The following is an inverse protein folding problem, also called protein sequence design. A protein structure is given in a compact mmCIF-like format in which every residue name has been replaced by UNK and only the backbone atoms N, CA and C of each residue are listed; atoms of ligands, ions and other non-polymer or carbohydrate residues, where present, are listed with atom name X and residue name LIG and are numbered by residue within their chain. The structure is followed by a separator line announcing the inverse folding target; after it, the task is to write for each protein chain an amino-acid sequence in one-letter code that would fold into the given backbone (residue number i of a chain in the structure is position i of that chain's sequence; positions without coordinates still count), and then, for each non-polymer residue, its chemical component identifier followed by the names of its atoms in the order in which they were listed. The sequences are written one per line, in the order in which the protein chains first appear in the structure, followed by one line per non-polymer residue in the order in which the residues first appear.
data_IF_150948380521
#
_entry.id   IF_150948380521
#
_cell.length_a   1.000
_cell.length_b   1.000
_cell.length_c   1.000
_cell.angle_alpha   90.00
_cell.angle_beta   90.00
_cell.angle_gamma   90.00
#
_symmetry.space_group_name_H-M   'P 1'
#
loop_
_entity.id
_entity.type
_entity.pdbx_description
1 polymer ?
#
# COMPACT_ATOMS: atom_id res chain seq x y z
N UNK A 1 -39.57 44.20 21.82
CA UNK A 1 -38.13 44.44 21.60
C UNK A 1 -37.52 43.10 21.15
N UNK A 2 -37.11 42.99 20.13
CA UNK A 2 -36.33 42.31 18.71
C UNK A 2 -35.24 41.21 19.24
N UNK A 3 -35.51 40.47 18.71
CA UNK A 3 -34.24 39.24 18.90
C UNK A 3 -34.16 38.27 17.89
N UNK A 4 -33.17 38.62 16.87
CA UNK A 4 -32.34 38.19 15.93
C UNK A 4 -32.07 37.28 15.89
N UNK A 5 -32.75 36.33 15.57
CA UNK A 5 -32.25 34.86 15.49
C UNK A 5 -31.17 35.26 14.22
N UNK A 6 -29.61 34.77 14.42
CA UNK A 6 -28.49 34.51 13.30
C UNK A 6 -27.99 33.03 13.99
N UNK A 7 -28.88 32.32 12.11
CA UNK A 7 -28.27 31.14 11.76
C UNK A 7 -27.00 30.85 11.18
N UNK A 8 -25.94 31.01 11.95
CA UNK A 8 -24.55 30.27 11.39
C UNK A 8 -24.63 28.93 10.85
N UNK A 9 -24.35 29.28 9.30
CA UNK A 9 -24.20 28.48 8.36
C UNK A 9 -23.14 27.71 9.18
N UNK A 10 -22.45 26.57 9.47
CA UNK A 10 -21.23 26.22 9.45
C UNK A 10 -20.91 25.32 8.40
N UNK A 11 -19.99 26.10 7.68
CA UNK A 11 -19.70 24.77 6.61
C UNK A 11 -18.67 23.85 7.33
N UNK A 12 -18.86 22.60 6.72
CA UNK A 12 -18.32 21.51 6.93
C UNK A 12 -16.66 21.56 6.41
N UNK A 13 -15.62 22.16 6.97
CA UNK A 13 -14.31 21.51 6.35
C UNK A 13 -14.21 20.14 6.78
N UNK A 14 -14.37 19.57 6.09
CA UNK A 14 -13.58 17.97 5.94
C UNK A 14 -12.09 17.80 6.30
N UNK A 15 -11.83 17.72 7.36
CA UNK A 15 -10.08 17.82 8.08
C UNK A 15 -9.17 16.25 6.92
N UNK A 16 -8.36 16.99 6.34
CA UNK A 16 -7.51 16.33 5.51
C UNK A 16 -7.55 14.80 6.08
N UNK A 17 -7.96 13.74 5.82
CA UNK A 17 -7.11 12.53 6.24
C UNK A 17 -5.76 12.42 5.76
N UNK A 18 -4.67 12.38 6.46
CA UNK A 18 -3.27 12.14 6.48
C UNK A 18 -3.19 10.76 5.38
N UNK A 19 -2.93 10.72 4.33
CA UNK A 19 -3.06 9.53 3.52
C UNK A 19 -2.03 8.47 4.01
N UNK A 20 -2.05 7.40 3.54
CA UNK A 20 -0.93 6.01 3.46
C UNK A 20 -0.13 6.07 2.23
N UNK A 21 0.88 6.73 2.65
CA UNK A 21 1.34 6.72 0.76
C UNK A 21 1.55 5.38 0.20
N UNK A 22 1.37 5.11 -0.89
CA UNK A 22 1.27 4.53 -2.31
C UNK A 22 2.66 3.84 -1.91
N UNK A 23 3.97 4.37 -2.40
CA UNK A 23 5.17 3.96 -2.29
C UNK A 23 5.30 3.11 -0.45
N UNK A 24 4.79 3.24 0.33
CA UNK A 24 5.05 2.39 1.06
C UNK A 24 4.06 1.38 1.03
N UNK A 25 3.39 0.75 0.18
CA UNK A 25 2.90 -0.07 -0.27
C UNK A 25 3.44 -1.29 -1.38
N UNK A 26 4.15 -0.48 -2.54
CA UNK A 26 5.46 -1.18 -2.94
C UNK A 26 6.19 -1.56 -2.09
N UNK A 27 6.78 -0.77 -1.01
CA UNK A 27 7.74 -0.87 -0.12
C UNK A 27 7.45 -2.43 1.21
N UNK A 28 5.61 -2.00 1.20
CA UNK A 28 5.33 -3.29 1.82
C UNK A 28 4.76 -4.25 1.36
N UNK A 29 5.34 -4.32 -0.34
CA UNK A 29 5.13 -5.53 -1.28
C UNK A 29 6.27 -6.29 -1.17
N UNK A 30 7.73 -5.72 -1.11
CA UNK A 30 8.78 -6.13 -1.14
C UNK A 30 8.72 -6.78 0.51
N UNK A 31 8.66 -5.93 1.33
CA UNK A 31 8.51 -6.23 2.96
C UNK A 31 7.31 -7.23 3.58
N UNK A 32 6.25 -7.41 2.69
CA UNK A 32 5.21 -8.64 3.26
C UNK A 32 5.13 -9.21 2.33
N UNK A 33 5.22 -9.70 1.12
CA UNK A 33 5.48 -10.75 -0.02
C UNK A 33 6.20 -11.85 0.48
N UNK A 34 5.97 -13.56 0.51
CA UNK A 34 6.56 -14.61 0.87
C UNK A 34 7.34 -14.28 -0.34
N UNK A 35 8.70 -14.96 -0.16
CA UNK A 35 9.12 -15.20 -1.55
C UNK A 35 8.66 -16.46 -2.29
N UNK A 36 7.81 -17.12 -1.69
CA UNK A 36 7.22 -17.65 -3.27
C UNK A 36 5.58 -16.92 -3.20
N UNK A 37 5.37 -15.67 -3.27
CA UNK A 37 4.34 -14.90 -3.51
C UNK A 37 5.03 -13.86 -4.95
N UNK A 38 6.82 -13.41 -4.30
CA UNK A 38 7.37 -12.60 -5.24
C UNK A 38 8.16 -13.73 -6.00
N UNK A 39 8.55 -14.88 -5.74
CA UNK A 39 8.38 -16.05 -6.81
C UNK A 39 7.06 -15.99 -7.70
N UNK A 40 5.99 -16.60 -7.66
CA UNK A 40 4.95 -16.55 -8.60
C UNK A 40 4.48 -15.15 -9.19
N UNK A 41 5.17 -14.10 -8.21
CA UNK A 41 4.77 -12.56 -9.34
C UNK A 41 5.95 -12.08 -10.19
N UNK A 42 6.95 -13.02 -10.02
CA UNK A 42 8.11 -12.95 -11.27
C UNK A 42 7.82 -14.33 -12.26
N UNK A 43 7.46 -15.48 -11.85
CA UNK A 43 6.88 -16.21 -12.79
C UNK A 43 5.73 -15.42 -13.71
N UNK A 44 5.30 -14.78 -12.65
CA UNK A 44 3.81 -14.48 -13.48
C UNK A 44 4.19 -13.26 -14.52
N UNK A 45 5.22 -12.29 -14.18
CA UNK A 45 5.89 -11.49 -15.34
C UNK A 45 6.22 -12.04 -16.55
N UNK A 46 7.31 -13.42 -16.00
CA UNK A 46 7.99 -14.25 -17.24
C UNK A 46 6.53 -14.79 -18.45
N UNK A 47 5.52 -15.13 -17.30
CA UNK A 47 4.34 -16.02 -18.32
C UNK A 47 3.67 -14.82 -19.42
N UNK A 48 3.81 -13.65 -18.83
CA UNK A 48 3.31 -12.37 -19.86
C UNK A 48 3.81 -12.43 -20.66
N UNK A 49 5.32 -12.54 -21.32
CA UNK A 49 6.19 -12.02 -21.85
C UNK A 49 6.24 -12.77 -22.81
N UNK A 50 5.59 -13.80 -23.04
CA UNK A 50 5.25 -15.28 -23.93
C UNK A 50 3.99 -15.11 -24.62
N UNK A 51 3.82 -14.63 -25.32
CA UNK A 51 2.25 -14.36 -26.46
C UNK A 51 2.92 -15.41 -27.55
N UNK A 52 2.40 -16.76 -27.39
CA UNK A 52 2.06 -17.10 -29.01
C UNK A 52 2.19 -16.65 -30.27
N UNK A 53 3.36 -16.75 -30.99
CA UNK A 53 3.57 -16.20 -32.58
C UNK A 53 2.14 -16.66 -33.17
N UNK A 54 1.28 -15.40 -33.96
CA UNK A 54 0.28 -15.63 -34.85
C UNK A 54 0.70 -16.99 -35.65
N UNK A 55 -0.04 -18.03 -36.30
CA UNK A 55 0.32 -18.99 -36.98
C UNK A 55 0.25 -18.64 -38.05
N UNK A 56 0.94 -18.69 -39.09
CA UNK A 56 1.40 -18.13 -40.86
C UNK A 56 -0.05 -18.38 -41.51
N UNK A 57 -0.75 -17.26 -41.82
CA UNK A 57 -1.61 -16.94 -42.97
C UNK A 57 -1.94 -18.31 -44.16
N UNK A 58 -2.85 -19.08 -43.81
CA UNK A 58 -3.39 -19.63 -44.99
C UNK A 58 -3.48 -19.38 -46.29
N UNK A 59 -3.15 -19.44 -47.12
CA UNK A 59 -3.52 -18.71 -48.50
C UNK A 59 -4.85 -19.30 -48.79
N UNK A 60 -5.67 -18.29 -48.74
CA UNK A 60 -6.65 -18.73 -49.41
C UNK A 60 -6.99 -18.38 -50.65
N UNK A 61 -8.08 -19.22 -51.87
CA UNK A 61 -8.11 -19.47 -53.32
C UNK A 61 -9.16 -18.82 -53.76
N UNK A 62 -8.27 -17.52 -54.72
CA UNK A 62 -9.43 -16.87 -55.56
C UNK A 62 -10.28 -17.38 -56.05
N UNK A 63 -11.40 -16.26 -55.88
CA UNK A 63 -12.50 -16.45 -56.74
C UNK A 63 -14.01 -15.99 -55.72
N UNK A 64 -14.06 -15.02 -56.10
CA UNK A 64 -15.17 -14.44 -56.13
C UNK A 64 -15.54 -12.70 -55.97
N UNK A 65 -14.57 -11.52 -56.81
CA UNK A 65 -15.23 -10.46 -56.46
C UNK A 65 -16.23 -10.35 -56.92
N UNK A 66 -17.15 -9.64 -56.15
CA UNK A 66 -18.13 -8.27 -56.13
C UNK A 66 -19.29 -8.00 -54.60
N UNK A 67 -19.17 -6.78 -54.38
CA UNK A 67 -19.81 -5.81 -53.58
C UNK A 67 -18.96 -5.89 -52.59
N UNK A 68 -18.10 -4.69 -52.09
CA UNK A 68 -18.00 -4.09 -51.10
C UNK A 68 -18.23 -2.50 -51.56
N UNK A 69 -19.30 -2.31 -50.40
CA UNK A 69 -19.84 -0.69 -50.66
C UNK A 69 -19.09 0.12 -49.62
N UNK A 70 -18.99 0.86 -50.31
CA UNK A 70 -18.11 2.46 -49.53
C UNK A 70 -18.25 2.34 -48.12
N UNK A 71 -17.38 2.00 -47.45
CA UNK A 71 -17.04 2.17 -46.13
C UNK A 71 -16.19 3.50 -45.70
N UNK A 72 -16.80 4.34 -46.05
CA UNK A 72 -16.07 5.99 -45.66
C UNK A 72 -14.86 5.25 -44.88
N UNK A 73 -13.45 5.66 -45.19
CA UNK A 73 -12.43 6.08 -44.21
C UNK A 73 -12.80 6.66 -43.41
N UNK A 74 -12.94 6.87 -42.15
CA UNK A 74 -13.17 7.74 -41.27
C UNK A 74 -11.36 8.28 -41.02
N UNK A 75 -11.10 9.57 -41.23
CA UNK A 75 -9.94 10.16 -40.78
C UNK A 75 -9.44 9.19 -39.90
N UNK A 76 -8.10 8.88 -39.33
CA UNK A 76 -7.64 8.93 -38.24
C UNK A 76 -7.21 10.37 -37.48
N UNK A 77 -7.85 10.94 -36.73
CA UNK A 77 -7.39 11.63 -35.78
C UNK A 77 -6.20 11.75 -35.73
N UNK A 78 -5.16 12.81 -36.37
CA UNK A 78 -3.96 12.70 -36.29
C UNK A 78 -3.61 13.13 -34.56
N UNK A 79 -2.84 12.74 -34.12
CA UNK A 79 -2.53 13.41 -32.67
C UNK A 79 -2.06 14.56 -33.10
N UNK A 80 -2.75 15.20 -32.02
CA UNK A 80 -2.22 16.83 -32.00
C UNK A 80 -0.84 16.96 -32.10
N UNK A 81 0.12 17.54 -33.02
CA UNK A 81 1.33 17.69 -33.41
C UNK A 81 1.92 17.74 -31.22
N UNK A 82 2.75 17.15 -31.32
CA UNK A 82 3.24 17.43 -29.53
C UNK A 82 4.08 18.77 -29.96
N UNK A 83 3.55 19.83 -28.87
CA UNK A 83 4.43 20.90 -29.27
C UNK A 83 5.91 20.74 -28.54
N UNK A 84 6.71 21.15 -29.59
CA UNK A 84 8.37 21.00 -29.93
C UNK A 84 8.69 21.52 -28.54
N UNK A 85 8.28 22.30 -28.16
CA UNK A 85 9.02 22.74 -26.36
C UNK A 85 8.80 22.22 -25.18
N UNK A 86 7.53 20.95 -25.02
CA UNK A 86 7.48 20.24 -24.07
C UNK A 86 8.35 19.23 -24.24
N UNK A 87 9.05 18.73 -23.18
CA UNK A 87 9.86 17.70 -22.91
C UNK A 87 9.28 16.40 -22.07
N UNK A 88 8.59 15.24 -22.14
CA UNK A 88 8.60 14.87 -20.74
C UNK A 88 9.42 13.79 -20.65
N UNK A 89 9.69 13.14 -19.67
CA UNK A 89 10.53 12.36 -19.04
C UNK A 89 10.46 11.48 -17.71
N UNK A 90 10.92 10.77 -17.61
CA UNK A 90 11.14 9.96 -16.16
C UNK A 90 12.33 9.77 -15.65
N UNK A 91 13.10 10.03 -14.28
CA UNK A 91 14.21 10.42 -13.86
C UNK A 91 14.52 8.66 -13.54
N UNK A 92 15.57 8.78 -14.50
CA UNK A 92 16.50 7.09 -14.43
C UNK A 92 17.43 7.43 -13.23
N UNK A 93 18.18 5.95 -12.73
CA UNK A 93 18.64 5.47 -11.79
C UNK A 93 20.13 6.57 -12.17
N UNK A 94 20.57 7.37 -11.53
CA UNK A 94 21.62 8.25 -11.03
C UNK A 94 21.58 9.45 -11.54
N UNK A 95 20.11 10.44 -11.97
CA UNK A 95 20.06 11.55 -12.56
C UNK A 95 20.21 12.29 -11.50
N UNK A 96 20.68 13.35 -11.81
CA UNK A 96 20.44 14.62 -10.56
C UNK A 96 19.87 16.15 -11.72
N UNK A 97 19.43 16.67 -10.56
CA UNK A 97 18.13 17.70 -11.05
C UNK A 97 19.42 18.77 -11.98
N UNK A 98 20.70 18.94 -11.67
CA UNK A 98 21.59 19.40 -12.31
C UNK A 98 21.95 19.36 -13.78
N UNK A 99 22.18 17.84 -13.91
CA UNK A 99 22.55 17.47 -15.02
C UNK A 99 21.28 17.94 -16.27
N UNK A 100 20.17 17.27 -15.72
CA UNK A 100 18.33 17.36 -15.96
C UNK A 100 18.79 18.89 -16.86
N UNK A 101 18.53 19.84 -15.83
CA UNK A 101 18.43 20.83 -15.92
C UNK A 101 19.83 21.99 -16.95
N UNK A 102 20.93 21.35 -16.69
CA UNK A 102 21.89 22.36 -17.36
C UNK A 102 21.95 22.37 -19.28
N UNK A 103 20.91 21.68 -19.67
CA UNK A 103 21.17 21.92 -21.18
C UNK A 103 19.99 23.25 -21.70
N UNK A 104 19.19 23.52 -20.68
CA UNK A 104 18.13 24.74 -20.63
C UNK A 104 18.16 25.35 -19.58
N UNK A 105 19.50 25.56 -18.73
CA UNK A 105 19.05 26.67 -17.99
C UNK A 105 21.30 27.20 -17.86
N UNK A 106 21.70 28.05 -17.44
CA UNK A 106 22.79 28.27 -16.60
C UNK A 106 23.18 27.79 -15.62
N UNK A 107 24.75 27.32 -15.21
CA UNK A 107 24.41 26.89 -14.08
C UNK A 107 24.58 28.23 -12.61
N UNK A 108 24.15 28.92 -13.09
CA UNK A 108 23.86 29.81 -12.35
C UNK A 108 22.13 29.87 -11.95
N UNK A 109 20.98 29.78 -12.75
CA UNK A 109 20.16 29.37 -12.74
C UNK A 109 19.33 28.18 -12.13
N UNK A 110 20.52 26.97 -12.54
CA UNK A 110 20.21 26.07 -11.45
C UNK A 110 20.47 25.89 -10.15
N UNK A 111 21.49 26.75 -9.72
CA UNK A 111 21.78 27.09 -8.29
C UNK A 111 20.53 27.69 -7.83
N UNK A 112 20.09 28.87 -8.66
CA UNK A 112 18.90 29.15 -7.63
C UNK A 112 17.42 28.91 -8.04
N UNK A 113 17.24 27.91 -8.55
CA UNK A 113 16.03 26.59 -8.70
C UNK A 113 16.25 25.68 -7.65
N UNK A 114 17.41 25.04 -7.49
CA UNK A 114 17.59 24.78 -6.40
C UNK A 114 17.63 24.85 -4.99
N UNK A 115 17.89 26.45 -4.76
CA UNK A 115 17.34 27.16 -3.93
C UNK A 115 15.62 27.10 -3.60
N UNK A 116 15.58 27.50 -4.20
CA UNK A 116 13.85 28.27 -4.18
C UNK A 116 13.06 26.85 -4.03
N UNK A 117 13.49 25.53 -4.05
CA UNK A 117 12.16 24.60 -4.50
C UNK A 117 12.79 23.74 -2.68
N UNK A 118 14.41 24.09 -2.35
CA UNK A 118 14.90 23.70 -1.14
C UNK A 118 13.63 23.15 0.01
N UNK A 119 12.61 24.41 0.14
CA UNK A 119 11.62 24.49 1.49
C UNK A 119 10.40 23.44 1.02
N UNK A 120 10.18 23.18 -0.10
CA UNK A 120 9.18 22.59 -0.77
C UNK A 120 9.65 21.17 -1.02
N UNK A 121 10.23 20.77 -1.88
CA UNK A 121 10.76 19.51 -2.27
C UNK A 121 12.15 19.57 -2.66
N UNK A 122 13.18 19.21 -2.00
CA UNK A 122 14.86 19.16 -2.19
C UNK A 122 14.83 18.51 -3.56
N UNK A 123 15.18 18.96 -4.22
CA UNK A 123 15.45 18.53 -5.69
C UNK A 123 16.93 17.35 -5.75
N UNK A 124 17.72 17.39 -4.45
CA UNK A 124 18.96 16.76 -4.29
C UNK A 124 18.21 15.02 -4.30
N UNK A 125 17.24 14.76 -4.04
CA UNK A 125 16.23 13.62 -3.68
C UNK A 125 15.64 13.43 -4.72
N UNK A 126 15.61 13.19 -5.89
CA UNK A 126 15.12 12.42 -7.43
C UNK A 126 15.10 11.53 -6.90
N UNK A 127 13.58 10.94 -7.42
CA UNK A 127 12.99 9.24 -6.86
C UNK A 127 13.37 8.91 -8.57
N UNK A 128 14.33 7.75 -8.95
CA UNK A 128 14.19 6.62 -10.03
C UNK A 128 12.46 6.70 -10.19
N UNK A 129 12.17 6.82 -11.89
CA UNK A 129 10.73 5.98 -11.71
C UNK A 129 9.74 7.43 -12.01
N UNK A 130 10.24 8.27 -11.02
CA UNK A 130 9.10 9.74 -11.16
C UNK A 130 9.28 10.63 -12.43
N UNK A 131 8.06 10.92 -13.39
CA UNK A 131 7.54 12.04 -14.07
C UNK A 131 8.08 13.11 -13.92
N UNK A 132 8.47 13.63 -15.02
CA UNK A 132 8.91 15.10 -14.74
C UNK A 132 8.58 15.62 -16.43
N UNK A 133 8.56 17.13 -16.40
CA UNK A 133 7.68 17.96 -17.87
C UNK A 133 7.93 19.26 -17.51
N UNK A 134 9.05 19.20 -18.92
CA UNK A 134 9.94 20.39 -18.78
C UNK A 134 9.35 21.21 -20.24
N UNK A 135 9.01 22.70 -19.88
CA UNK A 135 8.76 23.62 -21.28
C UNK A 135 9.91 24.29 -21.53
N UNK A 136 10.16 24.76 -22.28
CA UNK A 136 10.84 25.50 -23.04
C UNK A 136 10.62 26.47 -23.84
N UNK A 137 11.35 27.36 -23.81
CA UNK A 137 11.02 28.44 -25.10
C UNK A 137 10.84 28.19 -26.58
N UNK A 138 9.79 28.74 -27.36
CA UNK A 138 10.41 27.93 -28.71
C UNK A 138 11.13 27.55 -29.57
N UNK A 139 12.37 28.33 -29.38
CA UNK A 139 13.86 27.87 -29.79
C UNK A 139 14.33 26.43 -28.91
N UNK A 140 13.87 25.89 -27.92
CA UNK A 140 13.93 24.97 -27.23
C UNK A 140 15.40 25.06 -26.26
N UNK A 141 15.46 26.36 -26.16
CA UNK A 141 17.27 26.48 -25.43
C UNK A 141 16.70 27.19 -23.99
N UNK A 142 16.10 28.01 -23.56
CA UNK A 142 15.48 28.06 -22.04
C UNK A 142 14.17 27.25 -21.72
N UNK A 143 14.17 27.09 -20.29
CA UNK A 143 13.36 26.82 -19.48
C UNK A 143 12.36 27.97 -19.61
N UNK A 144 11.34 27.28 -19.58
CA UNK A 144 10.16 28.41 -18.78
C UNK A 144 9.29 27.45 -17.74
N UNK A 145 9.53 25.91 -17.42
CA UNK A 145 8.34 25.63 -16.96
C UNK A 145 9.14 24.37 -16.14
N UNK A 146 9.42 24.03 -15.09
CA UNK A 146 9.95 22.68 -14.94
C UNK A 146 8.65 22.17 -13.61
N UNK A 147 8.08 20.79 -14.33
CA UNK A 147 6.90 20.14 -13.30
C UNK A 147 7.61 18.63 -13.03
N UNK A 148 7.76 18.50 -11.63
CA UNK A 148 8.33 17.36 -11.12
C UNK A 148 7.05 16.74 -10.28
N UNK A 149 7.00 15.15 -10.72
CA UNK A 149 5.82 14.62 -9.76
C UNK A 149 6.32 13.78 -8.65
N UNK A 150 6.56 14.49 -7.51
CA UNK A 150 6.96 14.16 -6.02
C UNK A 150 6.20 12.76 -6.09
N UNK A 151 5.26 12.50 -6.43
CA UNK A 151 4.40 11.19 -5.98
C UNK A 151 3.24 11.14 -6.90
N UNK A 152 2.18 10.42 -6.54
CA UNK A 152 0.78 10.19 -7.10
C UNK A 152 -0.62 11.06 -7.00
N UNK A 153 0.22 12.38 -5.95
CA UNK A 153 -0.35 12.92 -5.40
C UNK A 153 -0.16 15.07 -5.62
N UNK A 154 1.17 15.02 -5.48
CA UNK A 154 1.72 16.14 -5.52
C UNK A 154 2.95 16.15 -6.53
N UNK A 155 3.19 17.51 -7.15
CA UNK A 155 3.70 17.85 -8.43
C UNK A 155 4.32 19.10 -8.12
N UNK A 156 5.70 19.12 -7.83
CA UNK A 156 6.70 20.28 -7.83
C UNK A 156 6.20 21.05 -9.18
N UNK A 157 6.32 22.28 -9.13
CA UNK A 157 6.28 23.65 -10.35
C UNK A 157 6.81 24.57 -9.95
N UNK A 158 8.00 24.94 -11.13
CA UNK A 158 8.87 25.79 -10.86
C UNK A 158 8.25 26.48 -12.36
N UNK A 159 8.23 27.87 -12.21
CA UNK A 159 8.02 28.80 -13.32
C UNK A 159 8.87 29.94 -13.32
N UNK A 160 9.77 30.40 -14.42
CA UNK A 160 10.43 31.50 -14.71
C UNK A 160 9.44 32.23 -14.92
N UNK A 161 9.73 33.65 -13.96
CA UNK A 161 8.83 35.19 -14.33
C UNK A 161 9.86 35.93 -14.67
N UNK A 162 9.33 37.34 -14.71
CA UNK A 162 9.68 38.29 -15.22
C UNK A 162 10.83 39.11 -13.49
N UNK A 163 10.40 38.38 -12.31
CA UNK A 163 10.87 38.67 -11.56
C UNK A 163 12.36 37.85 -10.81
N UNK A 164 11.90 36.47 -11.27
CA UNK A 164 13.09 35.48 -11.32
C UNK A 164 12.22 34.06 -11.03
N UNK A 165 12.84 32.98 -10.53
CA UNK A 165 11.93 31.41 -10.44
C UNK A 165 11.18 31.39 -9.35
N UNK A 166 10.65 31.35 -9.26
CA UNK A 166 8.76 31.01 -8.54
C UNK A 166 8.70 29.72 -8.83
N UNK A 167 8.75 28.74 -7.78
CA UNK A 167 8.56 27.58 -6.99
C UNK A 167 7.21 27.05 -5.92
N UNK A 168 5.85 26.16 -6.12
CA UNK A 168 4.78 26.16 -5.40
C UNK A 168 4.40 24.18 -5.79
N UNK A 169 3.84 23.98 -4.88
CA UNK A 169 3.77 22.45 -4.97
C UNK A 169 1.99 22.52 -5.04
N UNK A 170 1.56 21.58 -6.37
CA UNK A 170 0.21 21.62 -6.28
C UNK A 170 -0.41 19.99 -5.99
N UNK A 171 -1.55 19.66 -5.81
CA UNK A 171 -1.95 18.09 -5.95
C UNK A 171 -2.18 17.97 -7.46
N UNK A 172 -1.84 16.81 -8.14
CA UNK A 172 -2.38 15.95 -8.58
C UNK A 172 -3.99 16.17 -9.27
N UNK A 173 -4.62 16.39 -9.55
CA UNK A 173 -5.94 16.07 -10.11
C UNK A 173 -6.58 15.06 -10.66
N UNK A 174 -7.17 13.74 -10.48
CA UNK A 174 -7.40 12.35 -11.08
C UNK A 174 -9.33 12.32 -11.22
N UNK A 175 -9.63 12.25 -12.17
CA UNK A 175 -10.61 11.62 -12.06
C UNK A 175 -10.94 10.20 -11.93
N UNK A 176 -12.31 10.13 -10.98
CA UNK A 176 -12.55 8.79 -10.90
C UNK A 176 -13.35 8.15 -11.29
N UNK A 177 -13.27 6.67 -11.79
CA UNK A 177 -14.30 5.70 -12.38
C UNK A 177 -14.30 4.37 -11.48
N UNK A 178 -15.75 4.47 -10.53
CA UNK A 178 -16.17 3.09 -9.53
C UNK A 178 -16.27 2.15 -10.76
N UNK A 179 -15.11 0.91 -10.33
CA UNK A 179 -15.63 -0.42 -11.00
C UNK A 179 -15.53 -1.37 -9.87
N UNK A 180 -16.43 -2.76 -10.10
CA UNK A 180 -16.51 -3.92 -9.93
C UNK A 180 -15.89 -4.81 -10.58
N UNK A 181 -15.05 -5.40 -10.23
CA UNK A 181 -14.05 -6.63 -10.49
C UNK A 181 -14.54 -7.66 -9.63
N UNK A 182 -15.25 -8.66 -10.50
CA UNK A 182 -15.31 -10.10 -10.14
C UNK A 182 -15.02 -11.30 -10.48
N UNK A 183 -14.84 -12.23 -9.65
CA UNK A 183 -14.52 -13.67 -10.17
C UNK A 183 -14.30 -14.49 -9.56
N UNK A 184 -14.61 -15.84 -10.13
CA UNK A 184 -14.56 -17.26 -9.58
C UNK A 184 -13.10 -17.68 -9.37
N UNK A 185 -12.72 -18.10 -8.47
CA UNK A 185 -10.99 -19.06 -8.40
C UNK A 185 -11.07 -20.33 -9.30
N UNK A 186 -10.51 -20.45 -10.48
CA UNK A 186 -9.78 -21.77 -10.86
C UNK A 186 -8.53 -21.74 -10.43
N UNK A 187 -7.62 -21.44 -10.29
CA UNK A 187 -5.95 -22.18 -9.96
C UNK A 187 -5.80 -21.23 -8.82
N UNK A 188 -5.58 -19.62 -9.36
CA UNK A 188 -5.12 -18.81 -8.21
C UNK A 188 -5.61 -17.43 -8.24
N UNK A 189 -6.30 -16.76 -7.53
CA UNK A 189 -6.35 -15.36 -7.04
C UNK A 189 -5.56 -14.27 -7.86
N UNK A 190 -4.20 -14.36 -8.45
CA UNK A 190 -3.55 -13.45 -9.52
C UNK A 190 -3.71 -14.17 -10.88
N UNK A 191 -3.88 -15.45 -11.20
CA UNK A 191 -4.55 -15.51 -12.27
C UNK A 191 -6.18 -15.23 -13.10
N UNK A 192 -6.80 -15.10 -11.82
CA UNK A 192 -8.24 -14.81 -11.72
C UNK A 192 -8.23 -13.66 -12.16
N UNK A 193 -7.62 -12.69 -11.50
CA UNK A 193 -7.48 -10.95 -11.53
C UNK A 193 -7.06 -11.19 -13.11
N UNK A 194 -6.30 -11.65 -13.38
CA UNK A 194 -5.48 -11.19 -14.75
C UNK A 194 -6.35 -11.35 -15.99
N UNK A 195 -7.22 -12.42 -15.87
CA UNK A 195 -8.44 -13.13 -16.86
C UNK A 195 -9.21 -12.24 -16.62
N UNK A 196 -9.45 -10.96 -15.66
CA UNK A 196 -10.89 -10.37 -15.98
C UNK A 196 -10.25 -9.18 -16.75
N UNK A 197 -8.75 -8.67 -16.99
CA UNK A 197 -8.46 -7.72 -17.38
C UNK A 197 -7.79 -7.04 -16.65
N UNK A 198 -7.36 -6.87 -14.82
CA UNK A 198 -7.34 -6.04 -14.12
C UNK A 198 -5.99 -6.11 -13.05
N UNK A 199 -5.20 -5.32 -13.25
CA UNK A 199 -3.62 -5.74 -12.32
C UNK A 199 -3.90 -6.99 -11.11
N UNK A 200 -3.22 -7.80 -11.27
CA UNK A 200 -2.58 -8.95 -10.36
C UNK A 200 -2.51 -8.25 -8.55
N UNK A 201 -1.98 -7.04 -8.80
CA UNK A 201 -2.28 -5.81 -7.68
C UNK A 201 -3.17 -5.50 -6.81
N UNK A 202 -4.18 -6.23 -7.56
CA UNK A 202 -5.56 -6.48 -6.53
C UNK A 202 -5.88 -6.98 -5.82
N UNK A 203 -5.04 -8.37 -5.64
CA UNK A 203 -5.28 -9.98 -5.13
C UNK A 203 -4.76 -9.27 -3.65
N UNK A 204 -3.58 -8.52 -3.79
CA UNK A 204 -2.43 -8.13 -2.72
C UNK A 204 -3.73 -7.34 -1.86
N UNK A 205 -4.62 -6.53 -2.19
CA UNK A 205 -5.49 -5.92 -1.61
C UNK A 205 -6.48 -6.14 -1.16
N UNK A 206 -7.19 -7.47 -2.06
CA UNK A 206 -8.11 -8.21 -1.51
C UNK A 206 -7.50 -9.04 -0.51
N UNK A 207 -6.26 -9.42 -0.05
CA UNK A 207 -5.14 -10.64 1.04
C UNK A 207 -5.11 -9.32 2.03
N UNK A 208 -5.04 -7.87 2.14
CA UNK A 208 -5.10 -7.04 2.60
C UNK A 208 -6.28 -6.93 3.72
N UNK A 209 -7.46 -7.06 3.34
CA UNK A 209 -8.83 -6.86 3.79
C UNK A 209 -9.18 -8.17 4.24
N UNK A 210 -8.97 -9.15 3.80
CA UNK A 210 -9.56 -10.32 4.66
C UNK A 210 -8.70 -11.42 4.82
N UNK A 211 -7.08 -10.94 4.96
CA UNK A 211 -6.09 -12.19 5.49
C UNK A 211 -5.69 -12.26 6.75
N UNK A 212 -6.93 -11.28 7.66
CA UNK A 212 -7.43 -11.50 9.14
C UNK A 212 -7.54 -12.73 9.19
N UNK A 213 -8.91 -13.43 8.06
CA UNK A 213 -10.35 -14.21 8.28
C UNK A 213 -9.55 -15.28 7.10
N UNK A 214 -9.22 -15.32 6.58
CA UNK A 214 -8.88 -16.65 5.24
C UNK A 214 -6.89 -16.27 5.05
N UNK A 215 -7.05 -17.68 5.05
CA UNK A 215 -5.25 -17.45 5.02
C UNK A 215 -5.34 -18.23 3.44
N UNK A 216 -5.10 -17.18 2.29
CA UNK A 216 -4.98 -16.79 0.84
C UNK A 216 -4.19 -17.98 0.45
N UNK A 217 -2.71 -18.62 1.56
CA UNK A 217 -1.97 -19.57 0.38
C UNK A 217 -2.63 -21.10 1.02
N UNK A 218 -3.36 -21.27 1.65
CA UNK A 218 -3.89 -22.26 2.67
C UNK A 218 -5.11 -22.78 1.91
N UNK A 219 -5.91 -21.83 2.28
CA UNK A 219 -7.10 -22.19 2.47
C UNK A 219 -8.15 -22.00 1.34
N UNK A 220 -7.26 -21.26 -0.08
CA UNK A 220 -8.22 -21.07 -1.34
C UNK A 220 -8.30 -22.32 -2.25
N UNK A 221 -9.69 -22.63 -2.39
CA UNK A 221 -10.46 -23.85 -3.25
C UNK A 221 -11.19 -23.24 -4.61
N UNK A 222 -10.65 -23.98 -5.24
CA UNK A 222 -11.49 -23.58 -7.02
C UNK A 222 -13.08 -23.44 -6.54
N UNK A 223 -13.53 -23.13 -7.04
CA UNK A 223 -14.96 -22.52 -7.11
C UNK A 223 -15.04 -20.99 -5.93
N UNK A 224 -14.08 -21.10 -4.74
CA UNK A 224 -14.18 -19.61 -4.63
C UNK A 224 -14.29 -18.89 -5.49
N UNK A 225 -14.89 -17.29 -4.88
CA UNK A 225 -15.21 -16.12 -5.61
C UNK A 225 -15.05 -14.78 -4.62
N UNK A 226 -15.06 -13.90 -5.69
CA UNK A 226 -14.64 -12.87 -4.59
C UNK A 226 -15.57 -11.46 -6.02
N UNK A 227 -15.90 -10.45 -5.18
CA UNK A 227 -16.26 -9.32 -5.69
C UNK A 227 -15.63 -7.69 -5.24
N UNK A 228 -15.25 -7.20 -5.68
CA UNK A 228 -14.38 -6.07 -5.12
C UNK A 228 -15.26 -4.80 -6.18
N UNK A 229 -15.14 -3.64 -5.13
CA UNK A 229 -15.60 -2.38 -5.94
C UNK A 229 -14.35 -1.25 -5.38
N UNK A 230 -14.23 -0.95 -6.44
CA UNK A 230 -12.82 -0.09 -6.23
C UNK A 230 -12.62 1.33 -6.92
N UNK A 231 -12.09 2.57 -7.03
CA UNK A 231 -11.72 3.61 -8.04
C UNK A 231 -10.81 3.07 -8.82
N UNK A 232 -10.91 3.83 -10.19
CA UNK A 232 -10.10 3.63 -10.96
C UNK A 232 -9.67 5.37 -10.99
N UNK A 233 -8.37 5.62 -11.25
CA UNK A 233 -7.72 6.84 -11.18
C UNK A 233 -7.57 6.96 -13.03
N UNK A 234 -7.76 7.99 -13.29
CA UNK A 234 -7.51 8.36 -14.72
C UNK A 234 -6.94 10.24 -14.58
N UNK A 235 -6.17 10.33 -15.66
CA UNK A 235 -5.57 11.60 -15.92
C UNK A 235 -5.51 12.12 -17.30
N UNK A 236 -6.24 12.84 -17.87
CA UNK A 236 -5.88 12.86 -19.06
C UNK A 236 -6.62 11.73 -20.28
N UNK A 237 -7.64 11.14 -19.71
CA UNK A 237 -8.28 9.55 -20.06
C UNK A 237 -7.45 8.34 -19.95
N UNK A 238 -6.34 8.57 -19.61
CA UNK A 238 -4.74 7.37 -19.39
C UNK A 238 -5.72 7.07 -17.53
N UNK A 239 -6.13 5.59 -17.71
CA UNK A 239 -5.58 4.63 -16.39
C UNK A 239 -4.23 4.92 -15.76
N UNK A 240 -4.40 5.42 -14.09
CA UNK A 240 -2.89 5.54 -13.79
C UNK A 240 -2.86 5.10 -12.30
N UNK A 241 -3.79 4.26 -12.64
CA UNK A 241 -3.49 2.94 -11.51
C UNK A 241 -5.39 3.20 -10.31
N UNK A 242 -5.32 2.50 -9.56
CA UNK A 242 -6.63 2.21 -8.39
C UNK A 242 -6.47 3.16 -7.24
N UNK A 243 -7.59 3.66 -7.14
CA UNK A 243 -7.99 4.39 -5.94
C UNK A 243 -8.64 3.68 -4.89
N UNK A 244 -9.29 4.05 -4.29
CA UNK A 244 -9.90 3.16 -3.05
C UNK A 244 -10.50 2.15 -3.20
N UNK A 245 -10.42 0.68 -2.22
CA UNK A 245 -11.55 0.23 -2.48
C UNK A 245 -12.69 0.75 -1.09
N UNK A 246 -14.24 0.89 -1.79
CA UNK A 246 -14.90 1.13 -0.88
C UNK A 246 -15.84 0.13 -0.05
N UNK A 247 -15.70 -1.88 -0.98
CA UNK A 247 -16.05 -2.70 -0.45
C UNK A 247 -15.55 -3.87 -1.01
N UNK A 248 -16.13 -4.78 -0.52
CA UNK A 248 -15.54 -6.18 -0.91
C UNK A 248 -16.19 -7.52 -0.32
N UNK A 249 -16.48 -8.79 -0.76
CA UNK A 249 -16.77 -9.75 -1.03
C UNK A 249 -16.01 -11.10 -1.20
N UNK A 250 -15.92 -11.68 -0.13
CA UNK A 250 -15.66 -13.27 -0.87
C UNK A 250 -15.78 -14.36 -0.17
N UNK A 251 -16.30 -15.07 -1.31
CA UNK A 251 -16.68 -16.63 -0.40
C UNK A 251 -15.84 -17.45 -0.48
N UNK A 252 -14.94 -17.81 0.34
CA UNK A 252 -14.68 -19.08 0.69
C UNK A 252 -15.09 -20.25 1.19
N UNK A 253 -14.68 -21.62 0.46
CA UNK A 253 -15.78 -23.26 0.75
C UNK A 253 -16.97 -22.77 1.74
N UNK A 254 -17.91 -21.61 0.63
CA UNK A 254 -19.21 -21.52 0.95
C UNK A 254 -19.53 -20.64 2.28
N UNK A 255 -18.31 -20.03 2.56
CA UNK A 255 -18.60 -18.83 3.68
C UNK A 255 -17.80 -17.57 3.22
N UNK A 256 -19.23 -16.99 2.87
CA UNK A 256 -18.94 -15.18 2.66
C UNK A 256 -18.36 -14.09 4.04
N UNK A 257 -17.65 -13.96 3.08
CA UNK A 257 -16.95 -12.49 4.07
C UNK A 257 -17.70 -11.41 3.73
N UNK A 258 -17.52 -10.05 3.95
CA UNK A 258 -17.74 -8.70 3.68
C UNK A 258 -17.04 -8.00 4.15
N UNK A 259 -16.75 -7.32 3.56
CA UNK A 259 -15.95 -5.73 4.12
C UNK A 259 -16.33 -4.67 3.32
N UNK A 260 -16.45 -3.35 4.14
CA UNK A 260 -16.91 -2.37 3.58
C UNK A 260 -15.97 -1.30 4.97
N UNK A 261 -15.55 -0.32 3.53
CA UNK A 261 -14.57 0.87 4.01
C UNK A 261 -16.00 1.92 4.68
N UNK A 262 -14.92 2.42 5.57
CA UNK A 262 -15.76 3.57 6.76
C UNK A 262 -14.56 4.40 7.37
N UNK A 263 -14.66 5.57 7.19
CA UNK A 263 -14.16 6.67 7.24
C UNK A 263 -14.63 7.10 8.64
N UNK A 264 -14.12 7.13 9.80
CA UNK A 264 -14.33 7.95 10.81
C UNK A 264 -13.61 9.49 11.31
N UNK A 265 -13.71 10.37 12.27
CA UNK A 265 -12.64 11.28 12.58
C UNK A 265 -11.23 11.15 12.08
N UNK A 266 -10.91 10.29 12.97
CA UNK A 266 -9.16 9.73 13.31
C UNK A 266 -8.90 8.53 12.61
N UNK A 267 -9.53 7.70 12.00
CA UNK A 267 -9.14 6.78 11.14
C UNK A 267 -10.36 5.92 9.92
N UNK A 268 -9.96 5.79 8.91
CA UNK A 268 -10.30 4.67 8.20
C UNK A 268 -9.89 3.13 7.99
N UNK A 269 -10.86 2.63 7.97
CA UNK A 269 -10.55 0.82 7.84
C UNK A 269 -11.84 -0.07 7.03
N UNK A 270 -11.39 -1.01 7.29
CA UNK A 270 -12.55 -1.94 6.90
C UNK A 270 -12.98 -2.40 7.60
N UNK A 271 -14.57 -2.74 8.00
CA UNK A 271 -15.43 -3.45 8.99
C UNK A 271 -16.36 -4.13 8.16
N UNK A 272 -16.90 -5.27 8.84
CA UNK A 272 -17.42 -6.49 8.46
C UNK A 272 -19.10 -6.25 8.54
N UNK A 273 -19.75 -6.56 7.88
CA UNK A 273 -21.22 -6.37 7.98
C UNK A 273 -21.65 -5.88 9.63
N UNK A 274 -21.38 -6.54 10.35
CA UNK A 274 -21.57 -6.24 12.01
C UNK A 274 -20.85 -4.86 12.47
N UNK A 275 -20.29 -4.14 11.81
CA UNK A 275 -19.21 -2.90 11.85
C UNK A 275 -18.39 -3.72 13.06
N UNK A 276 -17.75 -4.67 12.57
CA UNK A 276 -16.37 -5.09 13.86
C UNK A 276 -15.48 -5.33 12.59
N UNK A 277 -14.55 -4.33 12.92
CA UNK A 277 -13.08 -4.24 12.38
C UNK A 277 -12.57 -5.69 12.05
N UNK A 278 -11.75 -5.53 10.56
CA UNK A 278 -11.33 -6.45 9.80
C UNK A 278 -10.16 -6.68 10.30
N UNK A 279 -9.49 -5.29 10.70
CA UNK A 279 -7.65 -5.25 11.14
C UNK A 279 -7.75 -6.00 12.26
N UNK A 280 -6.90 -7.12 12.19
CA UNK A 280 -6.68 -7.56 13.87
C UNK A 280 -5.73 -6.47 14.72
N UNK A 281 -6.02 -6.91 15.82
CA UNK A 281 -5.20 -6.12 16.49
C UNK A 281 -3.66 -6.31 16.88
N UNK A 282 -2.98 -7.50 16.39
CA UNK A 282 -2.26 -8.07 16.14
C UNK A 282 -1.60 -8.85 15.08
N UNK A 283 -0.25 -8.61 14.31
CA UNK A 283 0.20 -9.75 13.49
C UNK A 283 0.41 -10.91 14.19
N UNK A 284 0.69 -11.86 12.92
CA UNK A 284 0.51 -13.40 13.59
C UNK A 284 2.15 -13.63 13.71
N UNK A 285 2.97 -12.50 13.43
CA UNK A 285 4.73 -12.63 13.24
C UNK A 285 4.98 -11.38 13.19
N UNK A 286 5.91 -10.57 14.18
CA UNK A 286 7.43 -9.73 13.97
C UNK A 286 7.90 -9.74 13.08
N UNK A 287 7.84 -10.65 12.02
CA UNK A 287 9.30 -10.80 11.10
C UNK A 287 8.26 -11.14 9.35
N UNK A 288 8.43 -10.38 8.92
CA UNK A 288 8.33 -11.54 7.41
C UNK A 288 9.62 -12.66 6.89
N UNK A 289 8.79 -13.70 7.06
CA UNK A 289 9.30 -14.85 6.61
C UNK A 289 10.39 -15.42 7.22
N UNK A 290 10.45 -16.22 8.72
CA UNK A 290 11.40 -16.89 8.88
C UNK A 290 10.70 -18.61 9.35
N UNK A 291 11.78 -19.57 9.97
CA UNK A 291 11.56 -20.50 10.09
C UNK A 291 11.38 -20.21 12.06
N UNK A 292 10.42 -20.71 12.43
CA UNK A 292 10.27 -20.69 13.88
C UNK A 292 11.39 -21.81 14.09
N UNK A 293 12.41 -21.78 14.85
CA UNK A 293 13.52 -22.25 15.32
C UNK A 293 13.09 -23.24 16.90
N UNK A 294 12.35 -22.52 17.32
CA UNK A 294 11.84 -22.92 18.62
C UNK A 294 10.28 -22.54 19.36
N UNK A 295 9.35 -22.68 19.64
CA UNK A 295 7.98 -22.40 19.97
C UNK A 295 8.11 -22.58 21.29
N UNK A 296 6.90 -22.42 21.76
CA UNK A 296 6.34 -22.09 23.34
C UNK A 296 6.20 -22.97 24.05
N UNK A 297 6.85 -23.99 25.19
CA UNK A 297 7.15 -24.72 25.62
C UNK A 297 7.55 -24.49 27.12
N UNK A 298 6.31 -24.96 27.83
CA UNK A 298 6.31 -24.85 29.49
C UNK A 298 7.87 -26.14 30.14
N UNK A 299 8.10 -26.67 29.05
CA UNK A 299 9.17 -27.79 29.75
C UNK A 299 10.43 -27.94 28.53
N UNK A 300 10.97 -27.01 28.13
CA UNK A 300 12.50 -26.95 27.05
C UNK A 300 13.96 -27.54 27.62
N UNK A 301 14.24 -27.93 27.13
CA UNK A 301 15.59 -28.42 27.03
C UNK A 301 16.32 -27.15 27.16
N UNK A 302 17.41 -26.15 27.83
CA UNK A 302 17.81 -24.98 27.60
C UNK A 302 19.04 -25.33 26.48
N UNK A 303 19.13 -24.49 25.32
CA UNK A 303 20.36 -24.69 24.58
C UNK A 303 21.87 -24.50 25.26
N UNK A 304 21.93 -23.61 26.36
CA UNK A 304 23.45 -23.14 26.96
C UNK A 304 23.19 -24.03 27.94
N UNK A 305 22.24 -23.87 29.25
CA UNK A 305 22.44 -24.24 30.26
C UNK A 305 22.11 -26.13 30.47
N UNK A 306 21.58 -26.59 29.41
CA UNK A 306 21.44 -28.29 29.06
C UNK A 306 20.14 -28.45 30.67
N UNK A 307 19.72 -27.59 31.18
CA UNK A 307 18.42 -28.15 32.08
C UNK A 307 17.27 -27.82 31.52
N UNK A 308 16.17 -28.38 32.19
CA UNK A 308 14.33 -28.30 32.03
C UNK A 308 14.14 -26.53 31.99
N UNK A 309 14.06 -25.39 31.17
CA UNK A 309 13.61 -24.37 31.60
C UNK A 309 12.41 -24.30 30.62
N UNK A 310 11.03 -23.84 31.27
CA UNK A 310 10.30 -22.68 30.74
C UNK A 310 10.62 -22.07 29.32
N UNK A 311 10.07 -21.97 28.13
CA UNK A 311 10.31 -21.16 26.84
C UNK A 311 9.30 -20.28 26.83
N UNK A 312 9.01 -19.58 27.35
CA UNK A 312 7.71 -18.28 27.46
C UNK A 312 7.57 -17.42 26.25
N UNK A 313 8.23 -17.78 24.95
CA UNK A 313 8.36 -17.38 23.52
C UNK A 313 8.21 -18.39 22.32
N UNK A 314 8.68 -17.25 21.55
CA UNK A 314 8.67 -17.88 19.92
C UNK A 314 9.89 -17.59 19.19
N UNK A 315 10.99 -18.58 19.21
CA UNK A 315 12.20 -18.00 18.76
C UNK A 315 11.86 -17.89 17.14
N UNK A 316 12.19 -16.78 16.09
CA UNK A 316 12.04 -17.19 14.93
C UNK A 316 13.38 -16.84 14.02
N UNK A 317 14.18 -17.59 14.02
CA UNK A 317 15.77 -17.54 12.71
C UNK A 317 15.57 -16.54 11.90
N UNK A 318 15.96 -16.01 11.75
CA UNK A 318 16.26 -15.10 10.84
C UNK A 318 17.96 -14.56 10.64
N UNK A 319 18.73 -13.48 9.76
CA UNK A 319 20.00 -12.92 10.04
C UNK A 319 20.08 -11.88 10.67
N UNK A 320 20.78 -11.66 10.97
CA UNK A 320 20.90 -10.18 11.53
C UNK A 320 21.11 -8.93 10.75
N UNK A 321 20.23 -8.02 11.05
CA UNK A 321 20.04 -6.79 10.51
C UNK A 321 18.43 -7.25 10.02
N UNK A 322 17.22 -8.00 10.13
CA UNK A 322 16.19 -8.59 9.91
C UNK A 322 15.73 -7.36 10.11
N UNK A 323 14.77 -6.62 9.63
CA UNK A 323 13.65 -5.82 10.39
C UNK A 323 12.67 -6.31 11.10
N UNK A 324 12.69 -6.18 12.28
CA UNK A 324 11.70 -6.44 13.38
C UNK A 324 10.74 -5.19 13.32
N UNK A 325 9.11 -5.89 13.07
CA UNK A 325 7.79 -4.79 13.33
C UNK A 325 7.35 -5.14 14.49
N UNK A 326 6.74 -4.02 14.90
CA UNK A 326 5.55 -4.26 16.00
C UNK A 326 4.55 -4.82 15.47
N UNK A 327 4.19 -5.98 16.66
CA UNK A 327 2.70 -6.91 16.21
C UNK A 327 1.25 -6.10 15.93
N UNK A 328 1.83 -5.02 16.89
CA UNK A 328 0.50 -4.08 16.76
C UNK A 328 0.40 -2.96 17.31
N UNK A 329 -0.14 -1.90 16.99
CA UNK A 329 -0.36 -0.66 17.54
C UNK A 329 -0.37 -0.43 19.31
N UNK A 330 0.62 0.18 20.19
CA UNK A 330 1.08 0.59 21.37
C UNK A 330 2.32 1.33 21.61
N UNK A 331 2.68 1.57 22.35
CA UNK A 331 3.26 2.97 22.99
C UNK A 331 5.15 1.74 23.90
N UNK A 332 6.15 2.19 23.41
CA UNK A 332 7.17 1.89 23.77
C UNK A 332 7.63 1.80 25.29
N UNK A 333 7.05 1.04 26.20
CA UNK A 333 7.26 0.55 27.33
C UNK A 333 8.94 1.10 28.13
N UNK A 334 9.89 0.03 26.82
CA UNK A 334 11.18 -0.24 27.38
C UNK A 334 11.86 -0.77 25.85
N UNK A 335 13.07 0.34 25.44
CA UNK A 335 13.73 -0.03 24.36
C UNK A 335 15.15 0.54 25.36
N UNK A 336 15.88 -0.99 25.21
CA UNK A 336 17.38 -0.73 26.06
C UNK A 336 17.68 -2.28 26.34
N UNK A 337 18.75 -2.37 27.13
CA UNK A 337 19.47 -3.30 27.57
C UNK A 337 18.45 -4.24 28.41
N UNK A 338 18.42 -5.66 28.57
CA UNK A 338 17.84 -6.39 29.77
C UNK A 338 18.81 -7.66 30.04
N UNK A 339 18.74 -7.68 30.93
CA UNK A 339 19.69 -9.37 31.46
C UNK A 339 19.14 -10.50 30.82
N UNK A 340 19.94 -11.39 30.39
CA UNK A 340 19.70 -12.33 29.49
C UNK A 340 19.25 -12.16 27.84
N UNK A 341 18.42 -11.30 27.63
CA UNK A 341 17.53 -10.52 26.51
C UNK A 341 18.36 -9.93 25.43
N UNK A 342 19.37 -9.44 26.19
CA UNK A 342 20.04 -8.27 25.36
C UNK A 342 19.68 -7.45 25.00
N UNK A 343 19.71 -6.52 23.71
CA UNK A 343 18.87 -5.32 23.65
C UNK A 343 17.60 -5.69 22.99
N UNK A 344 16.30 -5.17 23.62
CA UNK A 344 14.97 -5.53 23.71
C UNK A 344 14.13 -4.03 23.79
N UNK A 345 13.03 -4.95 23.37
CA UNK A 345 11.61 -3.47 23.19
C UNK A 345 10.44 -4.10 23.71
N UNK A 346 9.86 -3.46 24.41
CA UNK A 346 8.70 -3.76 24.91
C UNK A 346 7.54 -2.61 24.79
N UNK A 347 6.47 -3.36 23.98
CA UNK A 347 5.63 -2.32 23.26
C UNK A 347 4.03 -2.64 24.63
N UNK A 348 3.59 -2.30 25.17
CA UNK A 348 2.27 -1.79 25.47
C UNK A 348 0.90 -1.70 24.42
N UNK A 349 -0.07 -2.75 24.69
CA UNK A 349 -1.11 -2.66 23.56
C UNK A 349 -2.44 -1.93 24.11
N UNK A 350 -3.43 -2.23 23.59
CA UNK A 350 -4.31 -1.78 24.39
C UNK A 350 -5.25 -3.39 24.94
N UNK A 351 -6.13 -3.28 25.76
CA UNK A 351 -6.63 -4.74 26.08
C UNK A 351 -5.58 -5.70 27.22
N UNK A 352 -4.76 -4.88 27.82
CA UNK A 352 -3.66 -5.60 28.97
C UNK A 352 -2.74 -6.48 27.92
N UNK A 353 -2.31 -5.88 26.58
CA UNK A 353 -1.34 -6.89 26.16
C UNK A 353 -0.25 -6.41 26.11
N UNK A 354 0.81 -7.07 25.88
CA UNK A 354 1.87 -6.75 26.04
C UNK A 354 2.96 -7.70 24.90
N UNK A 355 4.03 -7.15 23.88
CA UNK A 355 4.26 -7.70 22.78
C UNK A 355 6.17 -7.12 23.65
N UNK A 356 6.90 -8.46 23.47
CA UNK A 356 8.40 -8.45 23.86
C UNK A 356 9.36 -9.21 22.48
N UNK A 357 10.36 -8.13 22.65
CA UNK A 357 11.40 -8.04 20.82
C UNK A 357 12.87 -8.07 21.50
N UNK A 358 13.66 -9.21 21.45
CA UNK A 358 14.41 -9.76 22.34
C UNK A 358 15.56 -10.15 21.31
N UNK A 359 16.96 -9.64 21.71
CA UNK A 359 18.31 -10.07 21.24
C UNK A 359 18.34 -9.56 19.56
N UNK A 360 17.97 -8.38 19.94
CA UNK A 360 18.16 -7.23 18.73
C UNK A 360 19.71 -7.00 18.95
N UNK A 361 20.00 -6.57 17.28
CA UNK A 361 21.12 -5.77 16.94
C UNK A 361 21.14 -4.37 17.35
N UNK A 362 20.23 -3.97 17.08
CA UNK A 362 19.97 -2.70 17.54
C UNK A 362 18.53 -2.06 17.39
N UNK A 363 17.80 -0.84 17.74
CA UNK A 363 16.90 -0.16 17.56
C UNK A 363 16.76 0.66 16.16
N UNK A 364 15.18 0.46 15.49
CA UNK A 364 14.93 1.47 14.55
C UNK A 364 14.99 3.04 15.11
N UNK A 365 15.46 4.29 14.03
CA UNK A 365 14.91 5.04 14.61
C UNK A 365 13.49 5.75 15.02
N UNK A 366 14.12 6.66 15.88
CA UNK A 366 12.36 6.82 17.05
C UNK A 366 11.90 6.02 17.98
N UNK A 367 12.66 4.50 18.09
CA UNK A 367 12.44 3.55 19.00
C UNK A 367 13.06 4.05 19.94
N UNK A 368 12.46 4.70 21.26
CA UNK A 368 12.49 4.92 22.25
C UNK A 368 11.48 4.91 23.29
N UNK A 369 11.81 4.99 24.57
CA UNK A 369 10.58 4.95 25.33
C UNK A 369 9.46 5.94 25.66
N UNK A 370 8.50 5.66 25.19
CA UNK A 370 7.36 6.88 25.14
C UNK A 370 6.93 7.08 24.12
N UNK A 371 7.76 6.25 22.93
CA UNK A 371 7.19 6.80 21.26
C UNK A 371 5.78 5.58 20.96
N UNK A 372 5.04 6.34 20.65
CA UNK A 372 3.99 5.45 20.06
C UNK A 372 4.56 5.06 18.29
N UNK A 373 4.01 3.62 18.41
CA UNK A 373 4.12 2.65 16.96
C UNK A 373 3.03 2.50 16.40
N UNK A 374 2.90 2.00 14.93
CA UNK A 374 1.82 1.62 14.23
C UNK A 374 2.28 0.05 14.15
N UNK A 375 1.12 -0.47 14.21
CA UNK A 375 1.35 -2.01 13.66
C UNK A 375 2.15 -2.30 12.49
N UNK A 376 2.52 -2.74 12.51
CA UNK A 376 3.68 -3.25 11.07
C UNK A 376 4.68 -2.24 10.85
N UNK A 377 5.03 -1.28 11.81
CA UNK A 377 6.53 -0.35 11.80
C UNK A 377 7.61 -0.93 12.30
N UNK A 378 9.01 -0.69 11.68
CA UNK A 378 9.85 -1.38 12.02
C UNK A 378 10.49 -0.39 13.56
N UNK A 379 10.52 -1.41 14.54
CA UNK A 379 11.60 -0.69 16.20
C UNK A 379 12.64 -1.56 16.10
N UNK A 380 12.99 -2.26 15.67
CA UNK A 380 14.59 -2.98 15.51
C UNK A 380 15.21 -3.87 14.56
N UNK A 381 15.84 -4.33 14.85
CA UNK A 381 16.46 -5.73 14.04
C UNK A 381 17.17 -6.50 14.55
N UNK A 382 16.67 -7.57 14.14
CA UNK A 382 17.43 -9.31 15.04
C UNK A 382 18.97 -8.88 14.62
N UNK A 383 19.41 -9.50 15.56
CA UNK A 383 20.59 -10.24 16.09
C UNK A 383 20.95 -11.06 16.76
N UNK A 384 22.30 -11.04 17.96
CA UNK A 384 22.69 -11.87 18.68
C UNK A 384 23.11 -12.10 19.86
N UNK A 385 22.52 -10.68 20.37
CA UNK A 385 22.98 -9.74 21.94
C UNK A 385 22.20 -10.60 22.80
N UNK A 386 22.63 -10.66 24.11
CA UNK A 386 22.67 -11.63 25.28
C UNK A 386 22.61 -12.93 25.13
N UNK A 387 22.05 -13.72 25.81
CA UNK A 387 21.98 -15.10 25.86
C UNK A 387 21.72 -15.80 24.73
N UNK A 388 22.33 -15.76 23.51
CA UNK A 388 21.77 -16.22 22.13
C UNK A 388 22.87 -17.07 21.73
N UNK A 389 22.40 -17.97 21.22
CA UNK A 389 22.94 -19.21 20.13
C UNK A 389 23.83 -18.86 19.04
N UNK A 390 22.59 -17.52 18.61
CA UNK A 390 23.00 -17.66 17.46
C UNK A 390 21.72 -16.23 16.36
N UNK A 391 21.92 -15.64 15.92
CA UNK A 391 21.41 -14.79 15.42
C UNK A 391 19.55 -14.85 14.93
N UNK A 392 18.96 -14.93 16.06
CA UNK A 392 17.27 -15.22 15.97
C UNK A 392 16.24 -14.02 16.72
N UNK A 393 15.18 -13.89 17.14
CA UNK A 393 13.98 -13.09 17.55
C UNK A 393 13.47 -14.02 18.37
N UNK A 394 13.55 -13.43 19.93
CA UNK A 394 12.95 -13.89 20.99
C UNK A 394 11.76 -13.54 21.21
N UNK A 395 10.67 -13.38 20.26
CA UNK A 395 9.53 -12.92 20.39
C UNK A 395 8.24 -13.47 21.84
N UNK A 396 7.83 -12.64 22.75
CA UNK A 396 6.87 -13.00 23.63
C UNK A 396 6.00 -12.38 23.85
N UNK A 397 4.47 -12.75 24.27
CA UNK A 397 3.51 -12.20 24.51
C UNK A 397 2.97 -12.19 26.13
N UNK A 398 2.60 -11.19 26.49
CA UNK A 398 2.10 -11.30 27.71
C UNK A 398 0.42 -10.57 27.77
N UNK A 399 -0.41 -11.81 28.10
CA UNK A 399 -2.20 -10.96 28.42
C UNK A 399 -2.19 -10.86 29.59
N UNK A 400 -2.64 -9.87 30.23
CA UNK A 400 -2.90 -9.14 31.26
C UNK A 400 -1.48 -9.83 32.48
N UNK A 401 -0.31 -9.04 32.04
CA UNK A 401 0.86 -9.46 32.88
C UNK A 401 1.72 -10.91 33.06
N UNK A 402 0.59 -12.23 32.61
CA UNK A 402 0.49 -13.62 32.16
C UNK A 402 1.30 -14.11 30.97
N UNK A 403 2.86 -14.82 30.39
CA UNK A 403 3.04 -15.28 29.27
C UNK A 403 1.82 -16.06 28.99
N UNK A 404 1.75 -15.95 27.64
CA UNK A 404 0.79 -16.86 26.75
C UNK A 404 1.83 -17.15 25.20
N UNK A 405 1.09 -18.17 24.73
CA UNK A 405 1.51 -18.75 23.77
C UNK A 405 1.38 -17.87 22.58
N UNK A 406 1.63 -16.90 21.59
CA UNK A 406 2.17 -16.39 20.58
C UNK A 406 1.33 -16.95 19.24
N UNK A 407 1.64 -18.29 19.15
CA UNK A 407 0.61 -18.59 18.60
C UNK A 407 -0.67 -19.26 18.66
N UNK A 408 -1.50 -19.58 19.96
CA UNK A 408 -2.83 -19.71 20.22
C UNK A 408 -3.56 -18.32 20.62
N UNK A 409 -2.85 -16.99 21.03
CA UNK A 409 -3.26 -15.77 20.79
C UNK A 409 -4.26 -15.90 19.38
N UNK A 410 -5.53 -15.59 19.49
CA UNK A 410 -6.74 -14.79 18.91
C UNK A 410 -6.39 -13.50 18.81
N UNK A 411 -6.02 -12.97 17.67
CA UNK A 411 -5.61 -10.94 18.64
C UNK A 411 -7.34 -10.84 18.08
N UNK A 412 -7.50 -9.95 19.31
CA UNK A 412 -8.74 -9.36 18.93
C UNK A 412 -9.13 -8.47 17.93
N UNK A 413 -9.78 -8.53 17.16
CA UNK A 413 -10.39 -7.23 16.09
C UNK A 413 -10.23 -6.11 16.52
N UNK A 414 -9.69 -5.16 15.88
CA UNK A 414 -9.84 -3.89 16.46
C UNK A 414 -10.99 -3.27 16.30
N UNK A 415 -11.14 -2.22 17.44
CA UNK A 415 -12.77 -1.77 17.68
C UNK A 415 -13.78 -1.70 16.98
N UNK A 416 -14.96 -2.31 17.42
CA UNK A 416 -16.15 -1.82 16.36
C UNK A 416 -16.34 -0.11 16.38
N UNK A 417 -17.21 -0.40 15.41
CA UNK A 417 -17.87 1.06 14.96
C UNK A 417 -18.49 1.85 16.32
N UNK A 418 -18.10 2.70 16.60
CA UNK A 418 -18.74 3.43 17.90
C UNK A 418 -20.01 3.50 17.70
N UNK A 419 -21.12 4.11 18.85
CA UNK A 419 -22.98 3.99 18.77
C UNK A 419 -23.30 5.09 18.08
N UNK A 420 -22.32 6.05 17.88
CA UNK A 420 -22.68 7.42 17.46
C UNK A 420 -22.51 7.41 15.89
N UNK A 421 -21.48 6.44 15.56
CA UNK A 421 -21.14 6.50 13.67
C UNK A 421 -21.79 5.34 13.15
N UNK A 422 -22.80 3.76 13.70
CA UNK A 422 -23.30 3.30 13.52
C UNK A 422 -24.64 3.31 12.73
N UNK A 423 -25.26 4.33 12.50
CA UNK A 423 -26.24 4.79 11.94
C UNK A 423 -25.50 5.06 10.43
N UNK A 424 -24.52 5.95 10.56
CA UNK A 424 -23.98 6.17 9.58
C UNK A 424 -23.21 5.03 7.77
N UNK A 425 -22.75 4.25 9.00
CA UNK A 425 -21.89 3.07 8.68
C UNK A 425 -23.38 1.97 8.59
N UNK A 426 -24.12 1.81 8.69
CA UNK A 426 -25.55 1.26 7.82
C UNK A 426 -25.88 1.95 6.77
N UNK A 427 -26.07 2.71 6.49
CA UNK A 427 -26.12 3.71 5.40
C UNK A 427 -25.04 3.81 4.39
N UNK A 428 -23.40 3.72 4.54
CA UNK A 428 -22.57 3.04 3.52
C UNK A 428 -22.54 1.91 3.46
N UNK A 429 -23.04 1.01 4.32
CA UNK A 429 -23.08 -0.53 3.89
C UNK A 429 -23.85 -0.49 2.95
N UNK A 430 -25.24 -0.25 3.00
CA UNK A 430 -26.31 -0.26 2.36
C UNK A 430 -25.73 -0.21 1.23
N UNK A 431 -25.48 1.57 0.82
CA UNK A 431 -25.17 1.96 -0.66
C UNK A 431 -24.03 1.04 -1.19
N UNK A 432 -23.03 0.98 -0.41
CA UNK A 432 -21.87 -0.33 -1.31
C UNK A 432 -22.76 -1.60 -1.18
N UNK A 433 -23.42 -2.15 -0.65
CA UNK A 433 -24.14 -3.14 -1.14
C UNK A 433 -24.33 -3.33 -2.27
N UNK A 434 -25.50 -2.15 -2.30
CA UNK A 434 -26.53 -1.72 -3.71
C UNK A 434 -25.40 -1.94 -5.27
N UNK A 435 -24.08 -1.41 -4.77
CA UNK A 435 -23.14 -1.49 -5.42
C UNK A 435 -22.83 -2.82 -6.46
N UNK A 436 -22.65 -3.95 -5.15
CA UNK A 436 -21.62 -4.84 -5.72
C UNK A 436 -22.82 -5.68 -5.76
N UNK A 437 -23.77 -5.96 -5.39
CA UNK A 437 -25.02 -6.34 -5.78
C UNK A 437 -25.36 -6.10 -7.38
N UNK A 438 -24.96 -4.98 -7.96
CA UNK A 438 -25.64 -4.79 -8.98
C UNK A 438 -26.78 -3.98 -9.21
N UNK A 439 -27.19 -3.65 -8.15
CA UNK A 439 -28.68 -2.85 -8.03
C UNK A 439 -28.61 -1.60 -8.29
N UNK A 440 -27.76 -0.91 -8.29
CA UNK A 440 -27.24 0.32 -8.64
C UNK A 440 -26.13 0.36 -9.37
N UNK A 441 -26.23 1.39 -10.82
CA UNK A 441 -24.99 1.90 -11.46
C UNK A 441 -24.87 2.55 -11.04
N UNK A 442 -22.88 2.12 -11.70
CA UNK A 442 -21.84 2.12 -11.53
C UNK A 442 -21.31 3.98 -11.71
N UNK A 443 -22.23 4.33 -12.78
CA UNK A 443 -22.21 5.69 -13.38
C UNK A 443 -22.90 6.81 -12.12
N UNK A 444 -23.68 6.17 -11.28
CA UNK A 444 -24.23 7.47 -10.28
C UNK A 444 -23.25 7.37 -8.89
N UNK A 445 -21.93 6.61 -9.16
CA UNK A 445 -21.31 6.79 -8.07
C UNK A 445 -20.28 8.51 -8.48
N UNK A 446 -20.59 9.11 -7.02
CA UNK A 446 -20.15 10.87 -6.98
C UNK A 446 -18.89 11.19 -5.48
N UNK A 447 -18.27 10.97 -5.79
CA UNK A 447 -17.24 10.93 -5.08
C UNK A 447 -17.03 12.05 -3.92
#
# INVERSE_FOLDING_TARGET
MYLVNSRREASLLIPESQPVAVSSVAQRLQDQVTPSLFALWERAKSAVAVLPEEPPAQEMPEGEAAIVSEMQQVPLEQEPPSDPSVINGVIAKGDSASELLSPYMSASSVHQLLNVTRKLHPLNNLRTGQPYTLVCSQDGRDMERFEYEINDRKKLIVTKTDEGLVAHVEPIVYDFSLVRVSGTIRSSLFETLASTGESPILAVRIADIFGSEINFIKDLREGDSFSLLIEKRFRENEFKGYGKVLGATFTNQGKTYEAYNFAMEDCEAFFNAKGESLKKTLLKAPLAFTRISSGYSMNRKHPIFKTHKPHQGVDYAAPTGTPVKAVGDGTIEKAGWGNGFGNMVILKHSGGLESMYSHLSGFASGAKRGARVRQGQVIGYVGATGYATGPHLDFRLKQNGKYVNPAKVVAPRGGSIPRNWMNDFKNRKALIGEYLSGKRSLSDYKR
#
